data_IF_858963356810
#
_entry.id   IF_858963356810
#
_cell.length_a   1.000
_cell.length_b   1.000
_cell.length_c   1.000
_cell.angle_alpha   90.00
_cell.angle_beta   90.00
_cell.angle_gamma   90.00
#
_symmetry.space_group_name_H-M   'P 1'
#
loop_
_entity.id
_entity.type
_entity.pdbx_description
1 polymer ?
#
# COMPACT_ATOMS: atom_id res chain seq x y z
N UNK A 1 -4.38 -12.93 -5.85
CA UNK A 1 -4.37 -11.49 -5.06
C UNK A 1 -5.05 -9.96 -6.24
N UNK A 2 -5.85 -9.29 -6.14
CA UNK A 2 -5.97 -8.56 -7.66
C UNK A 2 -5.61 -7.37 -6.86
N UNK A 3 -4.86 -6.86 -7.40
CA UNK A 3 -4.05 -5.41 -7.31
C UNK A 3 -4.82 -3.88 -8.62
N UNK A 4 -5.18 -2.94 -8.33
CA UNK A 4 -5.27 -2.44 -9.18
C UNK A 4 -4.33 -1.08 -9.27
N UNK A 5 -3.78 -0.88 -10.41
CA UNK A 5 -2.45 0.19 -10.60
C UNK A 5 -2.35 0.70 -12.02
N UNK A 6 -1.25 1.33 -12.52
CA UNK A 6 -1.32 1.71 -13.65
C UNK A 6 0.31 1.20 -14.11
N UNK A 7 -0.03 1.39 -15.48
CA UNK A 7 1.45 1.19 -16.17
C UNK A 7 2.36 2.62 -16.26
N UNK A 8 2.83 2.38 -15.69
CA UNK A 8 4.45 3.72 -15.59
C UNK A 8 5.07 3.91 -16.27
N UNK A 9 5.74 2.43 -16.94
CA UNK A 9 6.53 2.63 -17.74
C UNK A 9 6.67 1.45 -18.87
N UNK A 10 6.73 1.24 -20.28
CA UNK A 10 6.39 0.12 -21.14
C UNK A 10 7.70 0.37 -21.84
N UNK A 11 8.64 -0.79 -21.94
CA UNK A 11 9.61 -0.89 -22.85
C UNK A 11 9.48 -1.99 -23.84
N UNK A 12 8.99 -1.34 -25.57
CA UNK A 12 8.31 -2.50 -26.45
C UNK A 12 10.09 -3.54 -27.16
N UNK A 13 11.43 -2.97 -26.51
CA UNK A 13 12.38 -3.54 -26.97
C UNK A 13 12.04 -5.50 -26.46
N UNK A 14 12.03 -4.72 -24.93
CA UNK A 14 11.98 -6.18 -23.82
C UNK A 14 10.56 -6.20 -23.98
N UNK A 15 9.42 -5.82 -24.26
CA UNK A 15 8.50 -6.42 -24.02
C UNK A 15 7.88 -6.25 -22.38
N UNK A 16 8.28 -5.21 -22.16
CA UNK A 16 8.09 -5.63 -20.50
C UNK A 16 8.23 -3.84 -19.58
N UNK A 17 7.07 -4.02 -19.02
CA UNK A 17 6.89 -2.76 -18.09
C UNK A 17 6.56 -3.00 -16.52
N UNK A 18 6.74 -1.36 -16.21
CA UNK A 18 6.33 -1.11 -14.89
C UNK A 18 5.30 -0.87 -14.63
N UNK A 19 4.42 -1.38 -13.52
CA UNK A 19 3.06 -0.81 -12.96
C UNK A 19 3.73 -0.46 -11.56
N UNK A 20 2.68 0.79 -11.54
CA UNK A 20 2.75 1.58 -10.13
C UNK A 20 1.22 1.18 -9.78
N UNK A 21 1.15 0.45 -8.88
CA UNK A 21 -0.02 0.03 -8.00
C UNK A 21 -0.71 1.34 -7.21
N UNK A 22 -1.87 1.04 -6.73
CA UNK A 22 -2.71 1.81 -5.92
C UNK A 22 -2.40 2.57 -4.72
N UNK A 23 -1.44 1.42 -4.23
CA UNK A 23 -0.97 1.40 -2.53
C UNK A 23 0.21 2.40 -2.47
N UNK A 24 1.01 2.48 -3.91
CA UNK A 24 2.19 3.40 -4.34
C UNK A 24 2.98 2.23 -4.34
N UNK A 25 3.27 1.03 -4.40
CA UNK A 25 3.63 -0.27 -4.57
C UNK A 25 4.11 -0.13 -6.43
N UNK A 26 5.54 -1.02 -6.54
CA UNK A 26 5.42 -0.77 -8.16
C UNK A 26 5.82 -2.26 -8.28
N UNK A 27 5.42 -3.39 -9.77
CA UNK A 27 5.41 -4.34 -9.89
C UNK A 27 5.59 -4.21 -11.19
N UNK A 28 7.10 -5.42 -11.69
CA UNK A 28 7.06 -5.42 -13.00
C UNK A 28 6.43 -6.57 -13.98
N UNK A 29 6.06 -6.42 -15.19
CA UNK A 29 5.25 -7.75 -15.56
C UNK A 29 5.97 -7.69 -17.16
N UNK A 30 6.18 -8.76 -17.93
CA UNK A 30 6.22 -9.03 -19.36
C UNK A 30 5.14 -9.10 -20.36
N UNK A 31 5.53 -9.39 -21.61
CA UNK A 31 4.82 -9.71 -22.13
C UNK A 31 3.75 -11.01 -21.84
N UNK A 32 4.38 -12.33 -21.27
CA UNK A 32 4.21 -13.19 -20.62
C UNK A 32 3.06 -13.33 -19.49
N UNK A 33 2.95 -12.25 -19.18
CA UNK A 33 2.08 -12.27 -17.95
C UNK A 33 0.60 -11.32 -18.30
N UNK A 34 1.20 -10.16 -19.94
CA UNK A 34 -0.33 -9.94 -20.43
C UNK A 34 -1.32 -11.11 -20.90
N UNK A 35 -2.26 -11.07 -20.45
CA UNK A 35 -3.32 -12.08 -21.14
C UNK A 35 -4.39 -11.53 -21.97
N UNK A 36 -4.59 -9.93 -21.96
CA UNK A 36 -5.38 -9.36 -22.62
C UNK A 36 -5.24 -9.16 -23.70
N UNK A 37 -5.72 -10.23 -24.94
CA UNK A 37 -5.42 -10.25 -26.56
C UNK A 37 -6.17 -8.97 -27.22
N UNK A 38 -6.76 -8.45 -26.93
CA UNK A 38 -7.37 -6.61 -27.17
C UNK A 38 -7.02 -5.58 -27.19
N UNK A 39 -5.89 -5.03 -26.08
CA UNK A 39 -5.57 -3.89 -25.49
C UNK A 39 -4.43 -4.27 -25.84
N UNK A 40 -3.32 -3.66 -26.28
CA UNK A 40 -1.63 -3.53 -26.22
C UNK A 40 -1.18 -2.47 -24.84
N UNK A 41 -0.44 -2.77 -24.15
CA UNK A 41 0.11 -2.37 -22.88
C UNK A 41 0.26 -0.84 -23.55
N UNK A 42 0.55 -0.13 -22.58
CA UNK A 42 0.48 1.27 -22.76
C UNK A 42 0.62 2.17 -21.52
N UNK A 43 1.80 2.98 -21.19
CA UNK A 43 1.82 4.28 -20.48
C UNK A 43 0.65 5.30 -20.34
N UNK A 44 0.28 4.87 -18.98
CA UNK A 44 -1.04 5.55 -17.94
C UNK A 44 -2.39 4.06 -18.67
N UNK A 45 -2.04 3.57 -18.89
CA UNK A 45 -3.57 2.43 -19.17
C UNK A 45 -3.56 2.25 -17.44
N UNK A 46 -4.64 1.84 -17.10
CA UNK A 46 -5.12 0.65 -15.55
C UNK A 46 -5.23 -0.28 -15.95
N UNK A 47 -4.77 -1.04 -14.99
CA UNK A 47 -4.37 -2.29 -15.26
C UNK A 47 -4.59 -3.37 -13.95
N UNK A 48 -5.34 -4.34 -13.88
CA UNK A 48 -5.57 -5.66 -12.82
C UNK A 48 -3.90 -6.17 -12.97
N UNK A 49 -3.83 -6.37 -12.19
CA UNK A 49 -2.13 -7.15 -11.59
C UNK A 49 -2.57 -8.24 -10.89
N UNK A 50 -3.21 -9.53 -11.20
CA UNK A 50 -3.37 -10.81 -10.77
C UNK A 50 -2.32 -11.55 -10.09
N UNK A 51 -1.78 -11.71 -8.85
CA UNK A 51 -0.90 -12.41 -8.37
C UNK A 51 -1.53 -13.73 -7.49
N UNK A 52 -1.53 -14.85 -8.65
CA UNK A 52 -1.95 -16.46 -7.93
C UNK A 52 -0.93 -16.75 -7.50
N UNK A 53 -0.75 -17.84 -6.52
CA UNK A 53 0.99 -18.39 -5.52
C UNK A 53 1.57 -18.99 -6.69
N UNK A 54 1.31 -19.35 -8.20
CA UNK A 54 1.93 -20.05 -9.30
C UNK A 54 2.14 -19.15 -10.52
N UNK A 55 1.50 -17.90 -10.80
CA UNK A 55 1.35 -17.80 -12.03
C UNK A 55 1.06 -15.56 -11.69
N UNK A 56 1.61 -14.93 -12.51
CA UNK A 56 0.99 -13.42 -12.95
C UNK A 56 0.00 -13.05 -14.02
N UNK A 57 -0.56 -12.68 -14.05
CA UNK A 57 -1.35 -11.84 -14.84
C UNK A 57 -1.77 -10.97 -15.16
N UNK A 58 -1.21 -9.87 -16.39
CA UNK A 58 -2.16 -8.79 -16.27
C UNK A 58 -3.08 -8.70 -17.34
N UNK A 59 -4.31 -7.51 -17.24
CA UNK A 59 -4.85 -7.01 -17.97
C UNK A 59 -5.58 -5.78 -17.96
N UNK A 60 -6.04 -5.28 -19.09
CA UNK A 60 -6.62 -3.88 -18.43
C UNK A 60 -7.87 -4.03 -17.78
N UNK A 61 -7.81 -3.89 -16.65
CA UNK A 61 -9.14 -3.59 -15.67
C UNK A 61 -10.38 -3.07 -16.19
N UNK A 62 -11.58 -3.81 -15.67
CA UNK A 62 -12.64 -3.85 -16.28
C UNK A 62 -13.71 -2.99 -14.84
N UNK A 63 -15.01 -3.05 -15.25
CA UNK A 63 -15.71 -1.75 -14.23
C UNK A 63 -15.76 -2.63 -12.75
N UNK A 64 -15.80 -3.86 -13.05
CA UNK A 64 -16.07 -4.90 -12.07
C UNK A 64 -14.51 -5.64 -11.37
N UNK A 65 -13.40 -4.75 -11.97
CA UNK A 65 -11.97 -5.03 -10.97
C UNK A 65 -12.34 -3.44 -10.25
N UNK A 66 -12.45 -2.55 -10.94
CA UNK A 66 -11.65 -1.17 -10.05
C UNK A 66 -13.42 -0.98 -9.29
N UNK A 67 -14.31 -1.41 -8.90
CA UNK A 67 -15.72 -1.71 -8.16
C UNK A 67 -15.03 -2.79 -7.22
N UNK A 68 -14.48 -3.68 -7.56
CA UNK A 68 -13.79 -5.06 -6.57
C UNK A 68 -12.15 -3.71 -6.11
N UNK A 69 -13.02 -3.38 -5.18
CA UNK A 69 -12.05 -2.51 -3.99
C UNK A 69 -11.05 -3.20 -3.93
N UNK A 70 -9.99 -4.21 -3.68
CA UNK A 70 -9.62 -4.76 -2.25
C UNK A 70 -9.92 -4.35 -1.13
N UNK A 71 -10.82 -4.76 -0.33
CA UNK A 71 -11.85 -4.47 1.11
C UNK A 71 -11.15 -3.23 1.61
N UNK A 72 -11.36 -2.49 1.64
CA UNK A 72 -11.09 -0.81 2.12
C UNK A 72 -10.22 -1.66 3.28
N UNK A 73 -9.24 -1.27 3.39
CA UNK A 73 -7.89 -1.16 4.63
C UNK A 73 -8.55 -1.66 5.59
N UNK A 74 -8.60 -2.66 5.83
CA UNK A 74 -8.65 -3.44 6.99
C UNK A 74 -8.62 -2.80 8.45
N UNK A 75 -9.81 -2.15 8.67
CA UNK A 75 -9.97 -0.82 9.23
C UNK A 75 -9.94 -1.27 10.77
N UNK A 76 -8.10 -1.32 10.29
CA UNK A 76 -7.38 -1.93 12.00
C UNK A 76 -7.98 -1.26 12.99
N UNK A 77 -8.78 -2.58 13.87
CA UNK A 77 -9.62 -2.01 14.79
C UNK A 77 -9.44 -1.94 15.91
N UNK A 78 -8.26 -2.21 15.95
CA UNK A 78 -7.55 -2.33 17.31
C UNK A 78 -5.79 -1.75 17.41
N UNK A 79 -5.53 -0.75 17.99
CA UNK A 79 -4.21 -0.47 18.09
C UNK A 79 -3.36 -1.17 18.18
N UNK A 80 -2.82 -2.83 18.67
CA UNK A 80 -2.13 -3.93 18.40
C UNK A 80 -2.00 -3.87 16.89
N UNK A 81 -3.40 -4.07 16.33
CA UNK A 81 -3.10 -4.23 14.53
C UNK A 81 -2.12 -3.33 14.12
N UNK A 82 -2.39 -1.92 14.38
CA UNK A 82 -2.03 -1.27 13.74
C UNK A 82 -0.95 -0.73 14.48
N UNK A 83 -0.20 -1.58 15.73
CA UNK A 83 1.70 -1.23 16.18
C UNK A 83 2.36 -2.69 15.43
N UNK A 84 1.88 -3.78 14.80
CA UNK A 84 2.26 -4.90 14.39
C UNK A 84 2.40 -4.41 12.51
N UNK A 85 1.17 -3.75 12.25
CA UNK A 85 1.51 -3.11 10.72
C UNK A 85 2.83 -2.38 11.07
N UNK A 86 2.97 -1.25 11.50
CA UNK A 86 3.81 -0.54 11.74
C UNK A 86 5.39 -1.01 11.92
N UNK A 87 4.96 -1.96 12.93
CA UNK A 87 6.64 -2.94 12.80
C UNK A 87 7.08 -3.39 12.20
N UNK A 88 6.20 -3.86 11.52
CA UNK A 88 6.64 -4.61 9.80
C UNK A 88 7.11 -4.10 8.88
N UNK A 89 6.79 -2.51 8.97
CA UNK A 89 7.25 -1.70 7.76
C UNK A 89 8.46 -1.11 8.56
N UNK A 90 9.39 -1.42 10.26
CA UNK A 90 10.59 -1.09 10.47
C UNK A 90 10.19 -0.03 11.44
N UNK A 91 9.03 0.48 11.95
CA UNK A 91 9.06 1.03 13.06
C UNK A 91 9.47 0.19 14.32
N UNK A 92 9.95 1.50 15.27
CA UNK A 92 9.81 0.85 16.54
C UNK A 92 8.97 1.75 17.53
N UNK A 93 8.41 0.74 18.02
CA UNK A 93 7.59 1.43 19.40
C UNK A 93 8.74 2.23 20.60
N UNK A 94 8.48 3.48 20.27
CA UNK A 94 9.25 4.38 21.27
C UNK A 94 8.60 4.67 22.53
N UNK A 95 7.37 5.05 23.09
CA UNK A 95 6.26 5.09 23.64
C UNK A 95 4.83 4.69 23.61
N UNK A 96 4.52 4.21 24.85
CA UNK A 96 3.41 3.70 24.55
C UNK A 96 2.71 4.69 26.27
N UNK A 97 2.31 5.17 26.21
CA UNK A 97 1.13 6.10 27.62
C UNK A 97 -0.12 5.64 27.61
N UNK A 98 -0.65 5.47 29.00
CA UNK A 98 -2.13 5.19 29.18
C UNK A 98 -2.31 6.93 30.23
N UNK A 99 -2.83 7.74 29.62
CA UNK A 99 -3.41 8.98 30.06
C UNK A 99 -5.07 9.25 30.23
N UNK A 100 -5.71 8.83 31.19
CA UNK A 100 -7.19 8.74 31.44
C UNK A 100 -8.33 8.40 30.63
N UNK A 101 -7.96 7.03 30.22
CA UNK A 101 -8.47 5.63 29.30
C UNK A 101 -8.46 5.80 27.92
N UNK A 102 -7.44 7.24 27.91
CA UNK A 102 -6.81 7.50 26.62
C UNK A 102 -4.89 7.03 26.09
N UNK A 103 -5.36 5.71 25.27
CA UNK A 103 -3.81 4.99 25.11
C UNK A 103 -2.96 5.70 23.69
N UNK A 104 -2.06 6.18 24.34
CA UNK A 104 -1.33 6.67 22.76
C UNK A 104 -0.09 5.98 22.97
N UNK A 105 0.81 5.81 21.48
CA UNK A 105 1.00 5.20 21.19
C UNK A 105 1.93 6.11 20.44
N UNK A 106 3.50 6.18 20.12
CA UNK A 106 4.45 6.56 19.32
C UNK A 106 5.46 5.89 18.99
N UNK A 107 5.15 5.73 17.22
CA UNK A 107 6.25 4.47 16.67
C UNK A 107 7.47 5.15 16.03
N UNK A 108 8.21 5.45 15.50
CA UNK A 108 9.70 5.65 15.24
C UNK A 108 10.11 4.92 14.50
N UNK A 109 10.60 5.48 13.14
CA UNK A 109 11.15 4.92 11.82
C UNK A 109 12.77 5.72 11.52
N UNK A 110 13.89 5.17 11.78
CA UNK A 110 14.91 6.16 11.58
C UNK A 110 15.76 5.57 9.64
N UNK A 111 15.68 5.80 8.62
CA UNK A 111 16.05 5.39 7.58
C UNK A 111 17.00 6.71 7.74
N UNK A 112 18.06 6.09 6.90
CA UNK A 112 19.44 7.61 6.83
C UNK A 112 19.33 8.72 6.34
N UNK A 113 18.96 9.35 7.39
CA UNK A 113 19.07 11.24 6.87
C UNK A 113 17.31 11.91 7.01
N UNK A 114 16.36 10.84 7.62
CA UNK A 114 14.51 10.84 7.44
C UNK A 114 14.27 10.32 8.97
N UNK A 115 13.60 10.92 9.70
CA UNK A 115 12.94 10.59 10.98
C UNK A 115 11.08 10.43 10.10
N UNK A 116 10.41 9.28 10.58
CA UNK A 116 9.02 8.96 10.18
C UNK A 116 8.94 8.69 11.64
N UNK A 117 8.19 9.63 11.97
CA UNK A 117 6.92 9.28 13.60
C UNK A 117 5.31 8.81 13.03
N UNK A 118 5.19 7.59 13.87
CA UNK A 118 3.34 7.28 14.10
C UNK A 118 2.81 7.48 15.19
N UNK A 119 1.92 8.68 15.22
CA UNK A 119 1.36 8.61 17.04
C UNK A 119 -0.20 7.87 16.51
N UNK A 120 -0.30 6.82 17.37
CA UNK A 120 -1.54 6.01 17.72
C UNK A 120 -2.15 6.66 18.71
N UNK A 121 -3.42 7.10 18.61
CA UNK A 121 -4.46 7.46 19.90
C UNK A 121 -5.45 6.36 20.07
N UNK A 122 -5.87 5.93 21.19
CA UNK A 122 -6.92 5.24 21.02
C UNK A 122 -7.51 5.79 22.37
N UNK A 123 -9.26 6.36 22.23
CA UNK A 123 -10.04 6.93 23.31
C UNK A 123 -11.80 6.06 23.29
N UNK A 124 -11.28 4.64 24.12
CA UNK A 124 -12.91 4.20 24.25
C UNK A 124 -12.56 3.18 22.72
N UNK A 125 -13.70 3.69 21.99
CA UNK A 125 -13.51 2.79 20.36
C UNK A 125 -13.34 3.94 19.20
N UNK A 126 -12.55 5.06 19.30
CA UNK A 126 -11.95 5.99 17.89
C UNK A 126 -10.72 5.43 18.49
N UNK A 127 -9.93 5.04 17.40
CA UNK A 127 -8.08 5.38 17.05
C UNK A 127 -8.37 5.84 15.97
N UNK A 128 -7.22 7.31 16.35
CA UNK A 128 -6.65 7.66 15.57
C UNK A 128 -5.49 7.33 15.72
N UNK A 129 -4.95 7.76 14.22
CA UNK A 129 -3.21 7.55 13.72
C UNK A 129 -3.04 9.01 12.95
N UNK A 130 -1.71 9.17 13.54
CA UNK A 130 -1.27 10.63 12.78
C UNK A 130 0.26 10.42 12.56
N UNK A 131 0.15 10.77 11.17
CA UNK A 131 1.94 10.16 10.18
C UNK A 131 2.60 11.44 10.46
N UNK A 132 3.96 11.21 10.71
CA UNK A 132 4.79 12.40 10.52
C UNK A 132 5.93 12.03 10.06
N UNK A 133 6.61 13.12 8.69
CA UNK A 133 7.38 12.59 7.94
C UNK A 133 8.46 13.96 8.35
N UNK A 134 9.59 14.00 9.10
CA UNK A 134 10.92 14.95 9.10
C UNK A 134 9.84 16.11 10.08
N UNK A 135 9.02 15.83 10.95
CA UNK A 135 7.87 16.75 11.64
C UNK A 135 6.93 17.29 11.32
N UNK A 136 6.73 16.89 9.42
CA UNK A 136 5.37 17.57 8.72
C UNK A 136 4.33 16.48 8.66
N UNK A 137 3.34 16.82 9.19
CA UNK A 137 2.00 15.80 9.51
C UNK A 137 2.24 15.10 7.54
N UNK A 138 1.57 14.13 7.47
CA UNK A 138 1.43 13.28 6.05
C UNK A 138 0.06 12.68 6.11
N UNK A 139 -1.08 13.17 5.60
CA UNK A 139 -2.63 13.01 5.44
C UNK A 139 -2.48 11.81 4.81
#
# INVERSE_FOLDING_TARGET
MIYIGMIFQYNTDTSSGLIMLSDGGQKSFTSDDWVDTTNTPTVGQKIAYIDDANTIQVRVACEADMNNKPEEKKELKSVDEHVAHFTSLGFKLIKDANNDGTRVLTLRSFATGESEEVVIKEKASNISVVRTHNGKVVT
#
